data_IF_669286659667
#
_entry.id   IF_669286659667
#
_cell.length_a   1.000
_cell.length_b   1.000
_cell.length_c   1.000
_cell.angle_alpha   90.00
_cell.angle_beta   90.00
_cell.angle_gamma   90.00
#
_symmetry.space_group_name_H-M   'P 1'
#
loop_
_entity.id
_entity.type
_entity.pdbx_description
1 polymer ?
#
# COMPACT_ATOMS: atom_id res chain seq x y z
N UNK A 1 17.21 10.30 11.87
CA UNK A 1 16.32 10.56 10.35
C UNK A 1 15.49 9.43 10.13
N UNK A 2 13.95 9.59 10.85
CA UNK A 2 13.01 8.14 10.51
C UNK A 2 13.23 7.94 8.48
N UNK A 3 13.16 6.76 8.84
CA UNK A 3 13.26 6.07 7.10
C UNK A 3 11.50 6.27 7.07
N UNK A 4 11.20 6.73 5.91
CA UNK A 4 9.53 6.66 5.59
C UNK A 4 9.56 5.26 5.14
N UNK A 5 8.71 4.59 5.67
CA UNK A 5 8.47 3.29 5.07
C UNK A 5 7.75 3.41 3.32
N UNK A 6 8.76 2.07 2.74
CA UNK A 6 8.69 2.15 1.10
C UNK A 6 7.40 0.67 0.53
N UNK A 7 6.90 0.39 -0.11
CA UNK A 7 6.78 -0.71 -0.88
C UNK A 7 6.74 -0.91 -2.13
N UNK A 8 7.16 -2.24 -2.61
CA UNK A 8 7.65 -2.60 -3.69
C UNK A 8 6.23 -3.65 -4.58
N UNK A 9 5.66 -2.72 -5.35
CA UNK A 9 4.74 -3.33 -6.12
C UNK A 9 5.30 -4.62 -6.44
N UNK A 10 4.14 -6.10 -6.37
CA UNK A 10 4.63 -7.33 -6.82
C UNK A 10 4.65 -7.74 -8.28
N UNK A 11 3.96 -6.74 -9.48
CA UNK A 11 3.86 -6.93 -10.42
C UNK A 11 5.04 -6.05 -11.55
N UNK A 12 5.18 -4.87 -10.85
CA UNK A 12 6.04 -4.30 -12.10
C UNK A 12 7.34 -3.86 -10.94
N UNK A 13 7.62 -4.09 -9.80
CA UNK A 13 8.61 -3.99 -8.87
C UNK A 13 8.75 -2.76 -8.54
N UNK A 14 8.16 -1.70 -8.59
CA UNK A 14 8.32 -0.04 -8.73
C UNK A 14 7.96 0.04 -7.52
N UNK A 15 8.90 1.22 -6.47
CA UNK A 15 8.89 1.38 -5.44
C UNK A 15 8.29 3.01 -4.98
N UNK A 16 7.06 2.72 -3.90
CA UNK A 16 6.74 4.03 -3.77
C UNK A 16 6.31 4.09 -2.21
N UNK A 17 6.08 5.57 -1.53
CA UNK A 17 6.11 5.70 -0.36
C UNK A 17 4.68 5.04 0.19
N UNK A 18 4.78 3.98 1.38
CA UNK A 18 3.61 3.41 2.07
C UNK A 18 2.18 4.32 2.09
N UNK A 19 2.20 5.65 2.29
CA UNK A 19 1.68 6.79 2.37
C UNK A 19 0.68 7.15 1.21
N UNK A 20 1.78 7.20 -0.06
CA UNK A 20 1.08 7.45 -1.04
C UNK A 20 0.04 6.54 -1.89
N UNK A 21 0.43 5.70 -1.51
CA UNK A 21 -0.14 3.79 -2.02
C UNK A 21 -1.64 3.32 -1.55
N UNK A 22 -1.24 3.81 0.18
CA UNK A 22 -2.23 3.10 0.62
C UNK A 22 -3.50 3.53 1.12
N UNK A 23 -4.57 3.45 0.86
CA UNK A 23 -5.96 4.40 1.31
C UNK A 23 -6.66 2.98 2.26
N UNK A 24 -6.52 3.85 3.68
CA UNK A 24 -7.16 3.45 4.70
C UNK A 24 -8.70 3.81 4.89
N UNK A 25 -9.56 2.66 4.67
CA UNK A 25 -11.12 3.37 4.70
C UNK A 25 -11.40 2.96 6.58
N UNK A 26 -12.39 3.54 7.13
CA UNK A 26 -13.02 3.58 8.28
C UNK A 26 -13.74 2.06 9.22
N UNK A 27 -13.84 1.42 7.56
CA UNK A 27 -14.38 -0.22 7.75
C UNK A 27 -13.16 -1.23 7.74
N UNK A 28 -12.01 -1.19 8.14
CA UNK A 28 -10.79 -1.82 8.12
C UNK A 28 -10.54 -2.14 6.73
N UNK A 29 -10.94 -1.77 5.10
CA UNK A 29 -10.59 -2.02 4.23
C UNK A 29 -9.22 -0.89 3.54
N UNK A 30 -7.83 -1.66 4.04
CA UNK A 30 -6.98 -1.20 3.45
C UNK A 30 -6.90 -1.67 2.30
N UNK A 31 -6.73 -0.73 1.51
CA UNK A 31 -6.46 -1.08 -0.50
C UNK A 31 -5.06 -0.29 -0.44
N UNK A 32 -3.89 -0.88 -1.48
CA UNK A 32 -2.70 -0.80 -1.72
C UNK A 32 -3.43 -0.48 -3.82
N UNK A 33 -2.81 0.73 -3.63
CA UNK A 33 -3.07 0.72 -5.53
C UNK A 33 -1.52 1.76 -6.03
N UNK A 34 -0.88 0.44 -6.84
CA UNK A 34 0.09 0.52 -7.86
C UNK A 34 0.28 1.97 -8.77
N UNK A 35 1.06 3.10 -8.46
CA UNK A 35 1.01 4.25 -9.43
C UNK A 35 1.63 4.27 -11.02
N UNK A 36 2.74 3.25 -10.70
CA UNK A 36 2.69 3.03 -11.94
C UNK A 36 2.31 1.78 -13.25
N UNK A 37 1.94 0.84 -12.56
CA UNK A 37 1.12 -0.14 -13.39
C UNK A 37 -0.51 -0.41 -13.02
N UNK A 38 -1.07 0.35 -12.20
CA UNK A 38 -2.68 0.49 -11.64
C UNK A 38 -2.81 -0.94 -11.02
N UNK A 39 -1.94 -1.50 -10.82
CA UNK A 39 -2.58 -3.09 -9.99
C UNK A 39 -3.12 -2.44 -8.66
N UNK A 40 -3.66 -3.07 -8.03
CA UNK A 40 -4.77 -2.81 -6.80
C UNK A 40 -4.82 -4.22 -5.88
N UNK A 41 -4.48 -4.05 -4.62
CA UNK A 41 -4.92 -4.97 -3.57
C UNK A 41 -5.59 -4.36 -2.22
N UNK A 42 -6.81 -4.95 -2.70
CA UNK A 42 -7.73 -5.04 -1.69
C UNK A 42 -7.77 -5.44 0.32
N UNK A 43 -8.77 -5.45 0.89
CA UNK A 43 -8.65 -6.17 2.27
C UNK A 43 -7.43 -6.81 2.49
N UNK A 44 -6.67 -5.92 2.87
CA UNK A 44 -5.15 -5.94 3.26
C UNK A 44 -5.29 -6.67 4.68
N UNK A 45 -5.43 -7.43 5.12
CA UNK A 45 -5.57 -7.78 6.58
C UNK A 45 -4.38 -7.25 7.13
N UNK A 46 -4.58 -6.05 8.27
CA UNK A 46 -3.63 -5.33 8.90
C UNK A 46 -3.72 -6.27 10.40
N UNK A 47 -2.83 -7.27 10.82
CA UNK A 47 -2.71 -7.55 12.04
C UNK A 47 -1.96 -6.02 12.54
N UNK A 48 -3.30 -5.03 13.26
CA UNK A 48 -3.78 -4.36 14.65
C UNK A 48 -4.81 -4.56 15.13
N UNK A 49 -4.24 -5.39 15.97
CA UNK A 49 -5.69 -5.87 17.45
C UNK A 49 -6.76 -4.92 17.34
#
# INVERSE_FOLDING_TARGET
MKKKPAVICPVCRSQAYLEEVLTAQSNQNVIYTCPSCQFMLRNIYTSKG
#
